data_IF_706321752801
#
_entry.id   IF_706321752801
#
_cell.length_a   1.000
_cell.length_b   1.000
_cell.length_c   1.000
_cell.angle_alpha   90.00
_cell.angle_beta   90.00
_cell.angle_gamma   90.00
#
_symmetry.space_group_name_H-M   'P 1'
#
loop_
_entity.id
_entity.type
_entity.pdbx_description
1 polymer ?
#
# COMPACT_ATOMS: atom_id res chain seq x y z
N UNK A 1 -16.84 3.57 -3.71
CA UNK A 1 -18.00 2.58 -3.47
C UNK A 1 -17.18 0.99 -3.07
N UNK A 2 -17.26 1.19 -1.64
CA UNK A 2 -16.65 0.32 -0.22
C UNK A 2 -16.88 -1.15 -1.15
N UNK A 3 -17.79 -1.42 -1.33
CA UNK A 3 -18.30 -3.20 -1.56
C UNK A 3 -17.75 -3.59 -2.64
N UNK A 4 -17.21 -3.33 -3.51
CA UNK A 4 -16.68 -3.22 -4.77
C UNK A 4 -14.77 -3.65 -4.38
N UNK A 5 -14.29 -3.05 -3.47
CA UNK A 5 -13.00 -3.00 -2.59
C UNK A 5 -12.71 -4.39 -2.21
N UNK A 6 -13.58 -4.84 -1.27
CA UNK A 6 -13.53 -5.46 -0.49
C UNK A 6 -14.17 -6.96 -1.51
N UNK A 7 -14.93 -6.96 -2.22
CA UNK A 7 -14.67 -7.65 -3.72
C UNK A 7 -13.06 -7.88 -4.51
N UNK A 8 -12.70 -6.85 -4.61
CA UNK A 8 -11.56 -6.94 -5.38
C UNK A 8 -10.77 -7.05 -4.89
N UNK A 9 -10.31 -7.20 -2.93
CA UNK A 9 -9.85 -7.90 -2.39
C UNK A 9 -9.69 -9.38 -2.46
N UNK A 10 -10.63 -10.15 -2.05
CA UNK A 10 -11.16 -11.20 -2.16
C UNK A 10 -10.71 -11.90 -3.58
N UNK A 11 -11.05 -11.11 -4.37
CA UNK A 11 -10.66 -11.95 -5.94
C UNK A 11 -8.60 -12.11 -6.35
N UNK A 12 -8.43 -11.26 -5.12
CA UNK A 12 -6.76 -11.17 -5.00
C UNK A 12 -6.30 -12.13 -4.45
N UNK A 13 -7.18 -12.12 -3.35
CA UNK A 13 -7.00 -13.14 -2.26
C UNK A 13 -6.91 -14.58 -2.92
N UNK A 14 -7.84 -14.92 -4.17
CA UNK A 14 -7.98 -16.08 -4.51
C UNK A 14 -6.96 -16.73 -5.88
N UNK A 15 -6.63 -15.39 -6.45
CA UNK A 15 -5.61 -15.20 -7.23
C UNK A 15 -4.65 -15.83 -6.62
N UNK A 16 -3.81 -15.22 -5.64
CA UNK A 16 -2.53 -15.63 -4.90
C UNK A 16 -2.68 -16.88 -4.44
N UNK A 17 -3.78 -17.40 -3.72
CA UNK A 17 -3.79 -18.94 -3.87
C UNK A 17 -3.78 -19.64 -4.57
N UNK A 18 -4.47 -19.29 -5.78
CA UNK A 18 -3.81 -19.93 -6.75
C UNK A 18 -2.48 -20.38 -7.84
N UNK A 19 -1.84 -18.86 -7.58
CA UNK A 19 -1.01 -18.60 -8.26
C UNK A 19 -0.09 -17.54 -6.91
N UNK A 20 0.99 -18.01 -6.29
CA UNK A 20 1.63 -16.81 -5.71
C UNK A 20 2.69 -16.67 -6.10
N UNK A 21 2.93 -16.52 -7.68
CA UNK A 21 4.09 -15.91 -8.32
C UNK A 21 3.30 -14.58 -9.34
N UNK A 22 1.59 -14.49 -8.68
CA UNK A 22 1.15 -13.70 -9.69
C UNK A 22 1.01 -12.20 -9.31
N UNK A 23 2.35 -11.78 -10.38
CA UNK A 23 2.78 -10.29 -9.95
C UNK A 23 1.76 -9.62 -9.86
N UNK A 24 0.78 -9.14 -10.69
CA UNK A 24 -0.24 -8.74 -10.96
C UNK A 24 -0.95 -8.41 -9.85
N UNK A 25 -1.64 -9.67 -9.50
CA UNK A 25 -2.34 -9.57 -8.25
C UNK A 25 -1.87 -8.88 -7.04
N UNK A 26 -0.87 -9.13 -6.65
CA UNK A 26 0.44 -8.68 -5.87
C UNK A 26 -0.12 -7.33 -5.61
N UNK A 27 0.14 -6.67 -7.17
CA UNK A 27 -0.10 -5.38 -7.37
C UNK A 27 -1.12 -4.79 -6.91
N UNK A 28 -2.68 -4.83 -7.71
CA UNK A 28 -3.87 -4.63 -7.63
C UNK A 28 -4.11 -4.62 -5.70
N UNK A 29 -3.99 -5.89 -5.08
CA UNK A 29 -3.85 -5.67 -3.72
C UNK A 29 -3.53 -4.63 -2.82
N UNK A 30 -2.20 -4.44 -3.36
CA UNK A 30 -1.12 -3.24 -3.10
C UNK A 30 -2.02 -2.09 -3.25
N UNK A 31 -2.53 -1.76 -4.15
CA UNK A 31 -3.34 -0.15 -4.71
C UNK A 31 -4.54 -0.35 -4.05
N UNK A 32 -5.66 -1.41 -3.55
CA UNK A 32 -6.32 -1.51 -2.92
C UNK A 32 -6.04 -1.49 -1.43
N UNK A 33 -5.14 -1.53 -1.19
CA UNK A 33 -4.69 -1.32 0.67
C UNK A 33 -4.26 -0.22 0.57
N UNK A 34 -3.65 0.58 -0.40
CA UNK A 34 -3.25 1.78 -0.60
C UNK A 34 -4.27 3.12 -0.44
N UNK A 35 -5.69 2.32 -1.05
CA UNK A 35 -6.85 3.64 -1.18
C UNK A 35 -7.29 3.09 0.25
N UNK A 36 -7.52 1.94 0.83
CA UNK A 36 -7.92 1.48 2.21
C UNK A 36 -6.82 2.44 3.55
N UNK A 37 -6.21 3.17 3.06
CA UNK A 37 -4.80 3.61 4.11
C UNK A 37 -4.15 2.04 4.85
N UNK A 38 -4.31 1.03 4.51
CA UNK A 38 -3.38 0.02 4.83
C UNK A 38 -2.20 0.11 4.14
N UNK A 39 -1.58 1.50 4.34
CA UNK A 39 -0.05 1.59 3.88
C UNK A 39 1.27 0.68 3.92
N UNK A 40 1.21 0.08 5.09
CA UNK A 40 2.00 -1.63 5.86
C UNK A 40 1.59 -2.79 4.90
N UNK A 41 1.19 -2.94 4.70
CA UNK A 41 0.39 -4.15 3.88
C UNK A 41 0.47 -3.84 2.36
N UNK A 42 0.17 -2.29 2.00
CA UNK A 42 0.31 -2.05 0.65
C UNK A 42 1.77 -2.25 -0.07
N UNK A 43 2.47 -1.64 0.92
CA UNK A 43 4.22 -1.63 0.82
C UNK A 43 4.57 -2.95 0.73
N UNK A 44 4.27 -3.89 1.49
CA UNK A 44 4.44 -5.63 1.32
C UNK A 44 4.60 -6.24 -0.05
N UNK A 45 3.00 -5.92 -0.18
CA UNK A 45 2.50 -6.11 -1.78
C UNK A 45 2.99 -5.75 -2.56
N UNK A 46 3.47 -4.40 -2.75
CA UNK A 46 3.96 -3.87 -4.40
C UNK A 46 5.45 -4.62 -4.10
N UNK A 47 6.18 -4.60 -3.20
CA UNK A 47 7.29 -5.24 -2.79
C UNK A 47 7.39 -6.82 -3.65
N UNK A 48 6.36 -7.69 -3.28
CA UNK A 48 6.30 -8.75 -3.67
C UNK A 48 6.48 -8.54 -5.29
N UNK A 49 4.98 -7.75 -6.04
CA UNK A 49 4.48 -7.60 -7.03
C UNK A 49 6.22 -7.06 -8.37
N UNK A 50 7.23 -6.14 -6.86
CA UNK A 50 8.41 -5.84 -7.51
C UNK A 50 9.42 -6.75 -8.14
N UNK A 51 9.51 -7.70 -6.83
CA UNK A 51 10.72 -8.93 -6.67
C UNK A 51 10.18 -10.18 -7.98
N UNK A 52 9.00 -10.49 -8.19
CA UNK A 52 8.58 -10.84 -9.67
C UNK A 52 8.56 -9.85 -10.87
N UNK A 53 8.63 -8.87 -10.77
CA UNK A 53 8.20 -8.34 -12.25
C UNK A 53 10.13 -8.41 -12.60
N UNK A 54 9.57 -8.54 -14.28
CA UNK A 54 11.01 -8.81 -15.57
C UNK A 54 10.84 -7.34 -15.80
N UNK A 55 10.25 -6.64 -16.56
CA UNK A 55 10.11 -5.31 -17.47
C UNK A 55 11.01 -4.26 -16.77
N UNK A 56 11.89 -3.74 -16.89
CA UNK A 56 12.43 -2.88 -16.22
C UNK A 56 11.34 -1.39 -16.13
N UNK A 57 10.31 -1.71 -16.97
CA UNK A 57 9.12 -0.30 -17.23
C UNK A 57 8.74 -0.66 -15.79
N UNK A 58 8.07 -2.02 -15.87
CA UNK A 58 7.47 -2.34 -14.79
C UNK A 58 8.16 -2.14 -13.27
N UNK A 59 9.48 -2.09 -13.13
CA UNK A 59 9.99 -1.91 -11.92
C UNK A 59 10.09 -0.82 -11.81
N UNK A 60 10.46 0.00 -12.64
CA UNK A 60 10.32 1.88 -12.45
C UNK A 60 8.99 2.12 -11.90
N UNK A 61 7.92 1.76 -12.80
CA UNK A 61 6.72 1.99 -12.00
C UNK A 61 6.46 1.99 -10.33
N UNK A 62 6.49 0.48 -10.55
CA UNK A 62 6.41 -0.38 -8.98
C UNK A 62 7.64 0.55 -8.09
N UNK A 63 8.63 0.94 -8.46
CA UNK A 63 9.38 1.62 -7.49
C UNK A 63 8.75 3.23 -7.20
N UNK A 64 8.22 3.27 -7.83
CA UNK A 64 7.30 5.04 -7.98
C UNK A 64 6.74 4.87 -6.70
N UNK A 65 5.60 3.99 -7.06
CA UNK A 65 4.26 3.57 -5.93
C UNK A 65 5.13 3.15 -4.76
N UNK A 66 6.14 2.51 -4.61
CA UNK A 66 6.66 2.41 -3.31
C UNK A 66 7.22 3.90 -2.98
N UNK A 67 7.77 4.61 -3.19
CA UNK A 67 8.34 5.97 -3.07
C UNK A 67 6.81 7.02 -2.30
N UNK A 68 5.52 6.68 -3.35
CA UNK A 68 4.50 7.35 -3.20
C UNK A 68 3.79 6.74 -1.34
N UNK A 69 4.19 5.59 -0.83
CA UNK A 69 3.58 4.69 -0.14
C UNK A 69 3.89 5.23 0.98
N UNK A 70 5.19 5.41 0.91
CA UNK A 70 6.41 6.06 2.16
C UNK A 70 6.27 7.25 2.30
N UNK A 71 6.06 7.97 1.33
CA UNK A 71 5.73 9.48 1.61
C UNK A 71 4.33 10.25 2.33
N UNK A 72 3.54 8.91 1.98
CA UNK A 72 1.89 9.03 2.43
C UNK A 72 1.88 8.59 3.72
N UNK A 73 2.74 7.21 4.25
CA UNK A 73 2.86 7.13 5.64
C UNK A 73 3.19 8.17 6.08
N UNK A 74 4.60 8.82 6.24
CA UNK A 74 5.82 9.69 6.54
C UNK A 74 4.63 11.06 7.14
N UNK A 75 3.86 11.54 6.37
CA UNK A 75 2.99 12.60 6.40
C UNK A 75 2.12 12.42 7.63
N UNK A 76 1.58 11.24 7.31
CA UNK A 76 0.19 10.85 8.19
C UNK A 76 1.03 10.72 9.87
N UNK A 77 2.25 9.97 10.02
CA UNK A 77 3.25 10.08 11.25
C UNK A 77 3.29 11.56 11.34
N UNK A 78 3.86 12.48 10.62
CA UNK A 78 4.26 13.98 10.62
C UNK A 78 3.05 14.78 11.57
N UNK A 79 1.51 14.06 11.02
CA UNK A 79 0.34 15.20 11.31
C UNK A 79 -0.02 14.43 12.59
N UNK A 80 0.19 12.99 12.99
CA UNK A 80 0.10 12.78 14.30
C UNK A 80 1.06 12.99 15.42
N UNK A 81 2.14 13.34 15.02
CA UNK A 81 3.09 14.12 16.05
C UNK A 81 2.80 15.36 16.58
N UNK A 82 2.24 16.21 15.24
CA UNK A 82 2.02 17.90 15.69
C UNK A 82 0.73 17.79 16.29
N UNK A 83 -0.53 16.86 16.16
CA UNK A 83 -1.24 16.72 16.85
C UNK A 83 -1.08 16.34 18.67
N UNK A 84 -0.18 15.47 18.65
CA UNK A 84 -0.08 14.66 20.04
C UNK A 84 0.88 16.32 21.02
N UNK A 85 1.86 17.17 19.82
CA UNK A 85 2.82 18.44 20.17
C UNK A 85 1.19 19.65 21.20
N UNK A 86 0.46 19.71 20.13
CA UNK A 86 -0.13 20.84 19.82
C UNK A 86 -0.99 20.31 21.54
N UNK A 87 -1.71 19.33 21.68
CA UNK A 87 -2.04 18.86 23.09
C UNK A 87 -1.30 18.66 24.13
N UNK A 88 -0.31 18.41 24.18
CA UNK A 88 0.61 18.82 25.20
C UNK A 88 1.13 20.42 25.65
N UNK A 89 0.79 20.88 24.82
CA UNK A 89 1.30 22.22 24.98
C UNK A 89 -0.49 23.39 25.20
N UNK A 90 -1.18 22.92 25.26
CA UNK A 90 -2.72 23.64 25.48
C UNK A 90 -2.69 23.24 27.15
N UNK A 91 -2.65 22.31 27.53
CA UNK A 91 -2.31 22.17 29.14
C UNK A 91 -1.73 22.24 29.59
N UNK A 92 -1.09 23.84 29.69
CA UNK A 92 -0.57 24.54 30.07
C UNK A 92 -0.93 25.92 30.28
#
# INVERSE_FOLDING_TARGET
NLGLIEESLRDCHRALRIDPCYAKAWYRRGKLNTILGNYRDAFRDITVSLSLESSLVGKKQLQNELKAISDYQNKKVSEHNDAIICRVYKVK
#
